data_IF_856046044059
#
_entry.id   IF_856046044059
#
_cell.length_a   1.000
_cell.length_b   1.000
_cell.length_c   1.000
_cell.angle_alpha   90.00
_cell.angle_beta   90.00
_cell.angle_gamma   90.00
#
_symmetry.space_group_name_H-M   'P 1'
#
loop_
_entity.id
_entity.type
_entity.pdbx_description
1 polymer ?
#
# COMPACT_ATOMS: atom_id res chain seq x y z
N UNK A 1 -6.01 11.58 16.12
CA UNK A 1 -6.06 11.48 14.94
C UNK A 1 -5.81 11.99 13.42
N UNK A 2 -5.12 11.77 12.50
CA UNK A 2 -4.74 12.43 11.40
C UNK A 2 -5.94 13.15 10.81
N UNK A 3 -5.95 14.29 9.86
CA UNK A 3 -6.85 14.69 9.16
C UNK A 3 -7.03 13.47 7.78
N UNK A 4 -6.22 13.22 7.42
CA UNK A 4 -5.94 11.91 6.52
C UNK A 4 -7.22 10.88 7.00
N UNK A 5 -8.11 11.04 7.92
CA UNK A 5 -9.07 10.02 8.30
C UNK A 5 -10.31 10.16 7.80
N UNK A 6 -10.70 11.32 6.99
CA UNK A 6 -11.57 11.91 6.56
C UNK A 6 -11.63 12.11 4.80
N UNK A 7 -10.54 11.77 4.29
CA UNK A 7 -10.31 11.21 2.88
C UNK A 7 -11.10 10.47 2.26
N UNK A 8 -11.77 11.03 1.07
CA UNK A 8 -12.52 9.86 0.35
C UNK A 8 -11.60 8.80 -0.06
N UNK A 9 -11.85 7.53 0.21
CA UNK A 9 -11.05 6.16 0.13
C UNK A 9 -12.33 5.56 -1.35
N UNK A 10 -11.76 4.90 -2.03
CA UNK A 10 -12.80 3.79 -3.37
C UNK A 10 -12.54 2.47 -2.73
N UNK A 11 -14.50 2.29 -2.29
CA UNK A 11 -14.35 0.84 -1.80
C UNK A 11 -13.89 -0.49 -2.79
N UNK A 12 -13.90 -0.35 -3.82
CA UNK A 12 -12.99 -1.18 -4.77
C UNK A 12 -11.70 -0.97 -4.91
N UNK A 13 -10.99 -0.14 -4.83
CA UNK A 13 -9.81 -0.96 -4.80
C UNK A 13 -8.87 0.21 -3.78
N UNK A 14 -9.85 0.52 -2.76
CA UNK A 14 -8.92 1.16 -1.17
C UNK A 14 -7.93 2.28 -1.59
N UNK A 15 -7.85 2.77 -3.30
CA UNK A 15 -7.17 3.84 -2.99
C UNK A 15 -7.87 5.55 -2.68
N UNK A 16 -6.80 6.34 -1.89
CA UNK A 16 -7.12 7.48 -1.19
C UNK A 16 -7.16 8.47 -2.37
N UNK A 17 -8.19 9.48 -2.43
CA UNK A 17 -7.69 10.62 -2.51
C UNK A 17 -7.82 11.88 -2.10
N UNK A 18 -7.45 12.96 -2.58
CA UNK A 18 -8.03 14.40 -2.14
C UNK A 18 -9.72 14.52 -2.25
N UNK A 19 -9.76 15.27 -0.93
CA UNK A 19 -11.14 15.91 -0.84
C UNK A 19 -11.77 16.71 -1.69
N UNK A 20 -10.46 17.19 -2.58
CA UNK A 20 -11.90 17.61 -3.79
C UNK A 20 -11.73 17.32 -5.32
N UNK A 21 -11.55 15.57 -4.84
CA UNK A 21 -11.98 14.36 -6.15
C UNK A 21 -13.65 14.85 -6.31
N UNK A 22 -13.81 14.56 -7.90
CA UNK A 22 -14.97 14.38 -8.33
C UNK A 22 -15.58 13.33 -8.19
N UNK A 23 -16.25 12.64 -7.05
CA UNK A 23 -16.72 11.05 -6.64
C UNK A 23 -17.26 10.29 -7.73
N UNK A 24 -17.48 10.97 -8.70
CA UNK A 24 -17.75 9.88 -10.20
C UNK A 24 -17.10 8.87 -10.31
N UNK A 25 -16.38 8.93 -10.39
CA UNK A 25 -15.00 8.31 -11.23
C UNK A 25 -13.85 8.14 -10.09
N UNK A 26 -13.23 6.35 -10.58
CA UNK A 26 -11.69 6.35 -9.62
C UNK A 26 -11.32 5.61 -11.22
N UNK A 27 -10.42 6.86 -11.51
CA UNK A 27 -9.67 6.19 -12.88
C UNK A 27 -8.65 4.83 -12.47
N UNK A 28 -8.39 4.20 -11.23
CA UNK A 28 -7.68 3.41 -10.71
C UNK A 28 -8.64 2.08 -11.65
N UNK A 29 -9.92 2.05 -11.04
CA UNK A 29 -10.99 1.67 -11.13
C UNK A 29 -11.07 1.56 -12.78
N UNK A 30 -11.12 2.47 -13.51
CA UNK A 30 -11.71 2.85 -15.04
C UNK A 30 -10.39 2.23 -16.01
N UNK A 31 -9.33 1.67 -14.94
CA UNK A 31 -8.29 1.13 -16.08
C UNK A 31 -9.07 -0.02 -16.41
N UNK A 32 -8.79 -1.02 -17.55
CA UNK A 32 -9.39 -2.21 -17.64
C UNK A 32 -8.41 -3.64 -16.74
N UNK A 33 -7.12 -3.43 -16.53
CA UNK A 33 -6.35 -4.26 -15.74
C UNK A 33 -7.04 -4.65 -14.24
N UNK A 34 -8.38 -3.31 -13.49
CA UNK A 34 -9.12 -3.59 -13.07
C UNK A 34 -10.80 -3.15 -13.12
N UNK A 35 -11.35 -2.93 -11.79
CA UNK A 35 -12.85 -3.78 -12.25
C UNK A 35 -13.37 -2.16 -11.02
N UNK A 36 -14.98 -1.79 -11.89
CA UNK A 36 -15.85 -1.09 -11.25
C UNK A 36 -16.96 -2.52 -10.71
N UNK A 37 -17.42 -2.33 -9.48
CA UNK A 37 -18.37 -3.05 -8.29
C UNK A 37 -19.64 -3.29 -9.45
N UNK A 38 -20.38 -4.54 -9.42
CA UNK A 38 -21.60 -4.13 -10.37
C UNK A 38 -22.70 -3.17 -9.37
N UNK A 39 -22.80 -2.71 -8.62
CA UNK A 39 -23.21 -2.05 -7.65
C UNK A 39 -22.99 -0.66 -8.61
N UNK A 40 -22.11 -0.04 -9.05
CA UNK A 40 -21.31 1.33 -9.77
C UNK A 40 -20.01 1.06 -8.53
N UNK A 41 -19.34 2.52 -8.75
CA UNK A 41 -18.68 3.38 -8.08
C UNK A 41 -19.29 3.81 -6.81
N UNK A 42 -18.10 3.68 -5.81
CA UNK A 42 -18.38 3.51 -4.56
C UNK A 42 -17.61 3.84 -3.59
N UNK A 43 -17.49 5.26 -2.47
CA UNK A 43 -17.33 5.73 -1.66
C UNK A 43 -17.37 5.31 -0.30
N UNK A 44 -16.13 5.74 0.45
CA UNK A 44 -16.17 5.54 1.76
C UNK A 44 -14.81 6.56 2.43
N UNK A 45 -14.99 6.54 3.83
CA UNK A 45 -13.07 7.24 4.29
C UNK A 45 -12.69 6.13 5.36
N UNK A 46 -11.56 6.50 5.97
CA UNK A 46 -10.64 5.98 7.15
C UNK A 46 -11.59 6.09 8.49
N UNK A 47 -12.24 6.96 8.89
CA UNK A 47 -13.09 7.20 9.75
C UNK A 47 -14.33 6.67 9.57
N UNK A 48 -15.14 6.41 8.35
CA UNK A 48 -16.40 5.30 8.42
C UNK A 48 -16.02 3.97 8.75
N UNK A 49 -15.45 3.66 7.75
CA UNK A 49 -14.69 2.01 8.59
C UNK A 49 -13.99 1.65 10.05
N UNK A 50 -13.51 2.65 10.30
CA UNK A 50 -13.16 2.47 11.84
C UNK A 50 -14.56 3.03 12.62
N UNK A 51 -15.84 3.39 12.59
CA UNK A 51 -16.56 3.25 12.93
C UNK A 51 -17.95 2.70 12.83
N UNK A 52 -17.75 1.21 11.51
CA UNK A 52 -18.34 0.50 11.04
C UNK A 52 -18.55 -0.42 12.07
N UNK A 53 -19.15 -0.64 13.07
CA UNK A 53 -18.79 -2.03 14.29
C UNK A 53 -19.79 -2.99 13.19
N UNK A 54 -20.03 -2.71 12.69
CA UNK A 54 -21.52 -4.18 12.05
C UNK A 54 -20.17 -4.84 10.89
N UNK A 55 -19.40 -4.22 10.37
CA UNK A 55 -18.14 -4.81 9.67
C UNK A 55 -17.07 -5.12 10.57
N UNK A 56 -16.76 -4.42 11.81
CA UNK A 56 -15.61 -4.52 12.37
C UNK A 56 -14.15 -5.02 11.75
N UNK A 57 -13.43 -4.14 10.64
CA UNK A 57 -12.57 -4.04 9.76
C UNK A 57 -11.44 -4.57 11.16
N UNK A 58 -10.42 -4.81 10.66
CA UNK A 58 -9.33 -4.90 11.21
C UNK A 58 -8.23 -5.66 10.68
N UNK A 59 -6.97 -5.61 10.76
CA UNK A 59 -5.74 -5.85 9.87
C UNK A 59 -5.32 -7.34 10.48
N UNK A 60 -5.59 -8.16 9.55
CA UNK A 60 -4.68 -9.69 10.36
C UNK A 60 -3.20 -9.99 10.18
N UNK A 61 -2.32 -10.01 10.68
CA UNK A 61 -0.82 -10.45 10.50
C UNK A 61 -0.65 -12.34 10.59
N UNK A 62 -0.22 -12.62 9.66
CA UNK A 62 0.49 -14.14 9.69
C UNK A 62 1.52 -14.31 9.01
N UNK A 63 2.27 -15.41 9.52
CA UNK A 63 3.48 -15.59 8.32
C UNK A 63 2.96 -16.11 6.91
N UNK A 64 4.02 -16.27 6.00
CA UNK A 64 3.52 -16.70 5.19
C UNK A 64 3.76 -18.30 4.55
N UNK A 65 4.69 -18.62 5.73
CA UNK A 65 5.27 -19.94 5.32
C UNK A 65 5.83 -20.54 6.92
N UNK A 66 6.56 -21.45 6.80
CA UNK A 66 7.29 -21.84 7.76
C UNK A 66 8.86 -21.79 7.52
N UNK A 67 9.52 -20.90 8.48
CA UNK A 67 10.87 -20.50 8.08
C UNK A 67 11.05 -19.20 7.58
N UNK A 68 9.90 -18.42 7.69
CA UNK A 68 10.06 -16.78 7.47
C UNK A 68 9.63 -16.04 8.61
N UNK A 69 10.05 -16.15 9.31
CA UNK A 69 10.09 -15.58 10.86
C UNK A 69 10.29 -13.92 10.86
N UNK A 70 10.83 -13.88 9.76
CA UNK A 70 10.96 -11.99 9.70
C UNK A 70 10.23 -11.43 8.78
N UNK A 71 8.90 -12.55 7.93
CA UNK A 71 8.16 -11.86 7.20
C UNK A 71 6.74 -12.05 7.59
N UNK A 72 6.10 -10.63 7.65
CA UNK A 72 4.65 -11.12 7.84
C UNK A 72 3.69 -10.47 6.58
N UNK A 73 2.44 -11.53 6.35
CA UNK A 73 1.67 -10.94 5.79
C UNK A 73 0.45 -9.61 6.36
N UNK A 74 0.21 -8.56 5.94
CA UNK A 74 -0.80 -8.32 6.50
C UNK A 74 -1.69 -7.76 5.79
N UNK A 75 -3.16 -8.07 5.56
CA UNK A 75 -4.68 -8.30 5.01
C UNK A 75 -6.04 -7.88 5.70
N UNK A 76 -6.64 -7.03 5.45
CA UNK A 76 -8.09 -6.72 6.39
C UNK A 76 -8.66 -7.77 5.94
N UNK A 77 -10.09 -8.01 7.23
CA UNK A 77 -10.87 -9.07 7.59
C UNK A 77 -12.17 -7.98 7.82
N UNK A 78 -13.10 -7.93 7.32
CA UNK A 78 -13.99 -8.60 6.08
C UNK A 78 -12.65 -7.91 4.86
N UNK A 79 -12.75 -8.63 3.88
CA UNK A 79 -11.80 -8.20 3.11
C UNK A 79 -12.13 -7.13 2.04
N UNK A 80 -11.45 -6.02 2.04
CA UNK A 80 -11.66 -4.33 2.00
C UNK A 80 -10.71 -4.23 0.37
N UNK A 81 -11.43 -3.55 -0.25
CA UNK A 81 -11.10 -3.31 -1.94
C UNK A 81 -11.33 -4.15 -2.58
N UNK A 82 -9.65 -4.41 -3.12
CA UNK A 82 -9.34 -5.85 -4.43
C UNK A 82 -8.77 -6.71 -3.51
N UNK A 83 -8.94 -6.63 -1.84
CA UNK A 83 -8.44 -7.92 -1.04
C UNK A 83 -6.85 -7.52 -1.05
N UNK A 84 -6.48 -6.42 -0.66
CA UNK A 84 -4.61 -6.60 -1.08
C UNK A 84 -4.14 -6.67 0.61
N UNK A 85 -2.76 -7.82 0.03
CA UNK A 85 -1.75 -8.11 0.99
C UNK A 85 -0.76 -7.44 0.68
N UNK A 86 -0.38 -6.88 1.67
CA UNK A 86 1.06 -5.99 2.18
C UNK A 86 2.12 -7.39 2.76
N UNK A 87 3.35 -7.16 2.96
CA UNK A 87 4.35 -7.84 3.58
C UNK A 87 5.35 -6.70 4.35
N UNK A 88 4.99 -7.02 5.46
CA UNK A 88 6.38 -6.44 6.29
C UNK A 88 7.68 -7.26 6.44
N UNK A 89 8.82 -6.93 5.90
CA UNK A 89 10.08 -7.44 6.21
C UNK A 89 10.81 -6.91 7.24
N UNK A 90 11.45 -7.72 8.42
CA UNK A 90 12.03 -7.43 9.35
C UNK A 90 13.47 -7.38 9.13
N UNK A 91 14.01 -6.75 9.03
CA UNK A 91 15.45 -6.61 8.21
C UNK A 91 16.50 -5.77 9.29
N UNK A 92 17.74 -6.29 9.33
CA UNK A 92 18.96 -5.54 10.42
C UNK A 92 18.55 -4.23 10.03
N UNK A 93 18.35 -3.85 9.12
CA UNK A 93 18.59 -2.15 8.90
C UNK A 93 17.42 -1.56 9.03
N UNK A 94 16.20 -1.89 9.78
CA UNK A 94 15.17 -1.52 9.90
C UNK A 94 13.86 -2.21 9.21
N UNK A 95 12.51 -2.19 9.09
CA UNK A 95 11.57 -2.76 8.68
C UNK A 95 11.45 -1.97 7.18
N UNK A 96 11.03 -2.86 6.04
CA UNK A 96 10.69 -2.56 5.19
C UNK A 96 8.99 -2.90 4.76
N UNK A 97 8.12 -2.46 4.58
CA UNK A 97 6.41 -2.56 3.51
C UNK A 97 6.82 -3.15 2.10
N UNK A 98 6.51 -3.87 1.59
CA UNK A 98 5.99 -4.16 0.59
C UNK A 98 4.45 -4.20 0.46
N UNK A 99 3.77 -3.03 -0.64
CA UNK A 99 2.67 -2.95 -0.67
C UNK A 99 1.99 -2.07 0.39
N UNK A 100 1.05 -1.56 0.41
CA UNK A 100 -0.28 -1.43 1.20
C UNK A 100 -1.51 -1.53 1.30
N UNK A 101 -2.32 -1.84 2.62
CA UNK A 101 -3.73 -2.34 2.70
C UNK A 101 -4.38 -1.03 2.74
N UNK A 102 -5.76 -0.71 2.21
CA UNK A 102 -6.12 0.35 2.21
C UNK A 102 -6.61 0.93 3.85
N UNK A 103 -6.61 -0.35 4.71
CA UNK A 103 -7.39 0.16 6.26
C UNK A 103 -6.17 0.08 7.07
N UNK A 104 -5.98 0.71 7.72
CA UNK A 104 -5.14 1.27 9.05
C UNK A 104 -5.79 1.99 10.33
N UNK A 105 -5.42 0.94 11.35
CA UNK A 105 -5.96 1.50 12.64
C UNK A 105 -4.81 1.77 13.89
N UNK A 106 -5.37 1.72 14.88
CA UNK A 106 -4.67 1.99 16.17
C UNK A 106 -3.81 0.41 16.61
N UNK A 107 -4.55 -0.38 16.48
CA UNK A 107 -4.13 -2.18 16.56
C UNK A 107 -2.91 -2.04 15.59
N UNK A 108 -3.07 -1.93 14.31
CA UNK A 108 -2.20 -2.06 13.69
C UNK A 108 -0.71 -1.65 13.65
N UNK A 109 -1.10 -0.13 13.95
CA UNK A 109 -0.41 0.55 14.30
C UNK A 109 0.85 0.46 15.47
N UNK A 110 0.54 -0.33 16.48
CA UNK A 110 1.01 -1.09 17.84
C UNK A 110 1.59 -1.77 17.68
N UNK A 111 0.50 -3.09 16.65
CA UNK A 111 1.51 -4.50 16.62
C UNK A 111 2.88 -4.47 15.48
N UNK A 112 2.45 -3.14 14.42
CA UNK A 112 4.52 -2.39 13.76
C UNK A 112 5.22 -2.23 14.39
N UNK A 113 4.51 -1.20 15.41
CA UNK A 113 5.43 -0.65 16.44
C UNK A 113 6.27 -1.99 16.79
N UNK A 114 5.40 -2.71 17.56
CA UNK A 114 6.06 -3.86 18.45
C UNK A 114 6.89 -4.85 17.84
N UNK A 115 6.98 -4.50 16.24
CA UNK A 115 7.71 -5.86 15.33
C UNK A 115 8.78 -4.56 15.10
N UNK A 116 9.09 -3.37 15.05
CA UNK A 116 10.23 -2.53 15.12
C UNK A 116 9.91 -1.26 14.33
N UNK A 117 8.18 -1.16 14.18
CA UNK A 117 8.55 0.02 13.14
C UNK A 117 8.91 0.08 11.51
N UNK A 118 8.31 1.12 11.06
CA UNK A 118 8.84 0.98 9.42
C UNK A 118 10.15 1.62 8.99
N UNK A 119 10.13 1.52 8.51
CA UNK A 119 11.79 2.22 8.14
C UNK A 119 11.56 2.90 6.47
N UNK A 120 10.75 2.19 5.96
CA UNK A 120 10.33 2.48 4.00
C UNK A 120 9.18 1.52 3.80
N UNK A 121 8.19 2.50 3.01
CA UNK A 121 7.44 1.63 2.10
C UNK A 121 7.78 1.75 1.02
N UNK A 122 7.39 0.54 0.05
CA UNK A 122 7.56 0.34 -1.24
C UNK A 122 6.19 0.37 -1.81
N UNK A 123 6.26 0.78 -2.61
CA UNK A 123 4.62 0.09 -3.38
C UNK A 123 5.38 -0.41 -4.58
N UNK A 124 4.40 -1.92 -5.36
CA UNK A 124 5.17 -2.57 -6.32
C UNK A 124 3.91 -1.72 -7.79
N UNK A 125 3.04 -1.29 -7.81
CA UNK A 125 2.11 -0.52 -8.70
C UNK A 125 1.08 0.19 -8.30
N UNK A 126 0.18 0.70 -9.19
CA UNK A 126 -0.76 2.02 -8.83
C UNK A 126 -2.11 1.20 -7.72
N UNK A 127 -2.16 -0.28 -8.30
CA UNK A 127 -3.31 -0.67 -7.37
C UNK A 127 -3.09 -1.01 -5.78
N UNK A 128 -1.95 -0.83 -5.37
CA UNK A 128 -1.40 -0.86 -3.92
C UNK A 128 -1.07 0.87 -3.68
N UNK A 129 -1.68 2.12 -4.43
CA UNK A 129 -1.27 3.16 -3.60
C UNK A 129 -2.16 3.52 -2.53
N UNK A 130 -2.83 2.91 -2.45
CA UNK A 130 -4.15 2.54 -1.07
C UNK A 130 -4.26 3.76 -0.62
N UNK A 131 -3.95 3.98 0.95
CA UNK A 131 -3.60 4.54 2.02
C UNK A 131 -2.48 4.99 2.13
N UNK A 132 -1.31 4.77 1.07
CA UNK A 132 0.40 4.58 1.21
C UNK A 132 0.65 6.22 2.17
N UNK A 133 0.20 7.54 1.87
CA UNK A 133 0.58 8.64 2.39
C UNK A 133 -0.09 8.65 3.65
N UNK A 134 -1.44 8.07 4.02
CA UNK A 134 -1.88 8.20 5.73
C UNK A 134 -1.08 6.82 6.51
N UNK A 135 -0.14 5.74 5.88
CA UNK A 135 0.68 5.16 6.27
C UNK A 135 2.09 5.63 6.85
N UNK A 136 2.26 6.25 5.66
CA UNK A 136 3.87 6.91 5.65
C UNK A 136 3.71 7.96 6.88
N UNK A 137 2.99 9.06 6.94
CA UNK A 137 2.73 10.17 8.25
C UNK A 137 2.16 9.28 9.63
N UNK A 138 1.71 8.12 9.75
CA UNK A 138 1.31 7.07 11.02
C UNK A 138 2.88 6.87 11.49
N UNK A 139 3.68 6.46 10.51
CA UNK A 139 4.88 6.04 11.00
C UNK A 139 6.20 6.98 10.77
N UNK A 140 5.58 8.21 11.05
CA UNK A 140 6.65 9.18 11.43
C UNK A 140 7.19 9.80 9.51
N UNK A 141 6.78 9.98 8.91
CA UNK A 141 6.63 10.67 7.41
C UNK A 141 7.99 9.49 7.19
N UNK A 142 7.99 8.27 6.66
CA UNK A 142 8.94 7.11 6.53
C UNK A 142 8.97 7.36 4.56
N UNK A 143 10.30 7.29 4.05
CA UNK A 143 9.76 7.35 2.81
C UNK A 143 8.89 6.49 2.06
N UNK A 144 7.96 6.91 0.90
CA UNK A 144 7.38 5.44 0.42
C UNK A 144 7.98 5.53 -1.52
N UNK A 145 8.58 4.69 -1.44
CA UNK A 145 9.03 4.50 -2.88
C UNK A 145 8.06 3.55 -4.04
N UNK A 146 7.50 4.72 -5.45
CA UNK A 146 7.30 4.14 -6.26
C UNK A 146 8.08 5.11 -7.58
N UNK A 147 7.63 3.81 -8.25
CA UNK A 147 7.98 4.09 -10.12
C UNK A 147 8.06 5.73 -10.67
N UNK A 148 8.32 5.82 -10.90
CA UNK A 148 8.69 7.18 -11.58
C UNK A 148 7.62 7.62 -12.66
N UNK A 149 7.72 6.12 -13.77
CA UNK A 149 6.42 5.54 -14.68
C UNK A 149 5.36 5.66 -14.48
N UNK A 150 4.93 5.63 -12.73
CA UNK A 150 3.68 5.44 -12.63
C UNK A 150 2.55 6.36 -12.33
N UNK A 151 3.68 7.84 -11.99
CA UNK A 151 3.13 9.03 -11.61
C UNK A 151 1.44 9.08 -11.96
N UNK A 152 1.28 9.40 -13.17
CA UNK A 152 -0.09 9.73 -13.48
C UNK A 152 -1.30 8.89 -12.60
N UNK A 153 -0.99 8.22 -12.31
CA UNK A 153 -1.76 7.32 -11.42
C UNK A 153 -2.02 7.83 -10.00
N UNK A 154 -1.33 8.69 -9.41
CA UNK A 154 -1.42 9.41 -8.03
C UNK A 154 -2.93 10.16 -7.62
N UNK A 155 -3.71 9.84 -6.70
CA UNK A 155 -4.88 10.15 -6.56
C UNK A 155 -4.79 11.46 -5.64
N UNK A 156 -4.23 11.49 -4.78
CA UNK A 156 -3.32 12.11 -3.56
C UNK A 156 -2.85 13.44 -3.53
N UNK A 157 -2.74 14.12 -3.55
CA UNK A 157 -1.43 15.53 -3.24
C UNK A 157 -0.36 15.18 -2.03
N UNK A 158 0.92 14.91 -2.93
CA UNK A 158 1.62 14.98 -1.35
C UNK A 158 2.45 16.23 -1.03
N UNK A 159 1.31 17.46 -1.02
CA UNK A 159 2.33 18.50 -0.61
C UNK A 159 2.72 19.19 0.76
N UNK A 160 3.19 18.34 1.76
CA UNK A 160 4.02 18.45 3.12
C UNK A 160 5.04 19.35 2.62
N UNK A 161 5.37 20.03 2.96
CA UNK A 161 6.51 20.87 3.72
C UNK A 161 8.21 19.80 3.42
N UNK A 162 7.63 18.79 3.91
CA UNK A 162 8.68 17.79 3.14
C UNK A 162 7.78 16.13 2.87
N UNK A 163 7.23 15.80 1.27
CA UNK A 163 7.05 14.80 0.98
C UNK A 163 7.42 13.58 1.03
N UNK A 164 6.76 12.69 1.25
CA UNK A 164 7.21 11.10 1.71
C UNK A 164 7.47 10.64 0.55
N UNK A 165 6.92 10.86 -0.69
CA UNK A 165 7.10 9.45 -1.65
C UNK A 165 8.91 9.95 -2.39
N UNK A 166 9.20 9.15 -2.61
CA UNK A 166 10.28 9.03 -3.50
C UNK A 166 10.33 8.06 -5.19
N UNK A 167 10.43 8.84 -5.82
CA UNK A 167 10.36 8.26 -7.12
C UNK A 167 11.26 7.53 -8.01
N UNK A 168 11.83 6.44 -8.28
CA UNK A 168 12.26 5.76 -8.54
C UNK A 168 12.49 5.62 -9.81
N UNK A 169 13.54 6.24 -11.16
CA UNK A 169 13.99 6.32 -11.96
C UNK A 169 14.93 4.96 -12.69
N UNK A 170 15.79 4.46 -11.85
CA UNK A 170 16.98 3.60 -12.29
C UNK A 170 16.22 2.60 -12.05
N UNK A 171 16.43 1.50 -12.89
CA UNK A 171 15.53 0.13 -13.08
C UNK A 171 16.13 -0.90 -11.76
N UNK A 172 16.75 -0.23 -10.84
CA UNK A 172 17.00 -1.07 -9.73
C UNK A 172 17.70 0.08 -8.66
N UNK A 173 17.28 -0.29 -7.47
CA UNK A 173 17.33 0.19 -6.22
C UNK A 173 17.88 -0.60 -5.07
N UNK A 174 18.31 0.30 -4.14
CA UNK A 174 18.47 -0.03 -3.04
C UNK A 174 17.84 0.20 -1.99
N UNK A 175 16.11 -0.37 -1.34
CA UNK A 175 15.92 0.64 -0.60
C UNK A 175 16.61 0.48 0.75
N UNK A 176 16.65 -0.21 1.43
CA UNK A 176 18.09 -0.18 2.52
C UNK A 176 18.71 -1.87 2.06
N UNK A 177 19.75 -1.58 3.06
CA UNK A 177 21.25 -2.67 2.95
C UNK A 177 20.46 -4.38 2.36
N UNK A 178 20.33 -4.68 1.43
CA UNK A 178 20.21 -6.23 1.16
C UNK A 178 18.93 -5.95 0.88
N UNK A 179 18.09 -4.98 0.34
CA UNK A 179 17.17 -4.53 0.20
C UNK A 179 16.67 -4.24 -0.87
N UNK A 180 16.41 -4.82 -2.57
CA UNK A 180 16.23 -4.16 -3.80
C UNK A 180 15.19 -4.10 -3.93
N UNK A 181 14.54 -2.82 -4.87
CA UNK A 181 13.43 -3.02 -5.28
C UNK A 181 13.90 -2.86 -7.18
N UNK A 182 13.19 -3.61 -7.67
CA UNK A 182 13.39 -3.93 -9.28
C UNK A 182 12.36 -3.67 -10.12
N UNK A 183 12.29 -2.81 -11.17
CA UNK A 183 11.30 -2.38 -12.12
C UNK A 183 11.30 -3.68 -13.07
N UNK A 184 10.26 -4.55 -13.78
CA UNK A 184 10.07 -5.07 -14.45
C UNK A 184 9.18 -4.67 -15.37
N UNK A 185 8.27 -3.87 -15.38
CA UNK A 185 7.01 -3.52 -16.05
C UNK A 185 5.75 -4.71 -16.12
N UNK A 186 5.82 -4.98 -17.32
CA UNK A 186 4.61 -5.72 -17.50
C UNK A 186 2.95 -4.96 -16.74
N UNK A 187 2.76 -5.60 -15.61
CA UNK A 187 1.40 -5.25 -15.18
C UNK A 187 0.77 -3.81 -15.52
N UNK A 188 1.80 -2.72 -14.97
CA UNK A 188 1.91 -1.04 -15.25
C UNK A 188 3.26 -1.34 -15.71
N UNK A 189 3.62 0.06 -16.24
CA UNK A 189 5.06 0.26 -16.82
C UNK A 189 5.91 0.48 -16.14
N UNK A 190 5.17 1.00 -14.58
CA UNK A 190 6.43 1.29 -13.41
C UNK A 190 6.38 -0.46 -12.39
N UNK A 191 6.00 -1.21 -13.21
CA UNK A 191 5.89 -2.27 -11.87
C UNK A 191 7.24 -2.65 -11.53
N UNK A 192 7.16 -2.68 -9.90
CA UNK A 192 8.34 -3.58 -9.45
C UNK A 192 8.38 -4.98 -8.90
N UNK A 193 8.97 -5.63 -8.75
CA UNK A 193 9.67 -6.67 -7.84
C UNK A 193 10.50 -6.14 -6.69
N UNK A 194 10.59 -6.96 -5.73
CA UNK A 194 11.68 -6.45 -4.72
C UNK A 194 12.38 -7.76 -4.23
N UNK A 195 13.50 -7.49 -3.60
CA UNK A 195 14.48 -9.01 -3.76
C UNK A 195 14.94 -8.60 -2.25
N UNK A 196 14.47 -9.69 -0.98
CA UNK A 196 15.30 -9.72 -0.18
C UNK A 196 15.38 -10.92 0.81
N UNK A 197 16.78 -11.07 1.25
CA UNK A 197 17.90 -12.60 1.51
C UNK A 197 17.17 -13.45 -0.04
N UNK A 198 16.75 -14.69 0.61
CA UNK A 198 16.33 -15.58 -0.46
C UNK A 198 14.88 -15.95 -1.03
N UNK A 199 13.85 -14.52 -1.13
CA UNK A 199 12.72 -13.95 -1.50
C UNK A 199 12.57 -13.53 -2.63
N UNK A 200 11.44 -13.25 -3.54
CA UNK A 200 11.65 -12.69 -4.11
C UNK A 200 9.23 -12.13 -4.02
N UNK A 201 9.71 -10.78 -4.03
CA UNK A 201 8.05 -10.19 -3.51
C UNK A 201 7.53 -9.89 -5.04
N UNK A 202 6.57 -10.66 -5.76
CA UNK A 202 6.39 -10.20 -7.26
C UNK A 202 5.06 -9.01 -7.61
N UNK A 203 4.45 -9.49 -6.35
CA UNK A 203 2.85 -8.50 -6.80
C UNK A 203 2.54 -9.58 -8.28
N UNK A 204 1.79 -8.23 -8.38
CA UNK A 204 1.15 -8.96 -9.93
C UNK A 204 2.04 -8.72 -11.07
N UNK A 205 2.75 -8.94 -11.08
CA UNK A 205 4.52 -8.78 -12.02
C UNK A 205 4.41 -10.20 -13.14
N UNK A 206 4.23 -10.69 -11.82
CA UNK A 206 4.40 -12.81 -12.17
C UNK A 206 2.54 -13.54 -11.77
N UNK A 207 1.92 -13.34 -12.47
CA UNK A 207 0.34 -14.42 -11.53
C UNK A 207 0.50 -15.65 -12.59
N UNK A 208 0.32 -16.80 -11.78
CA UNK A 208 -0.01 -17.94 -12.07
C UNK A 208 -0.97 -17.71 -12.85
N UNK A 209 -0.79 -18.65 -14.17
CA UNK A 209 -2.24 -18.93 -15.32
C UNK A 209 -3.06 -20.03 -14.40
#
# INVERSE_FOLDING_TARGET
>A
MNSDGALPLCKTCSTQYDASHDLKACHICDDPRQYILPSGQAWTTLSELWQDKEQNYKNIFTQPYDGAPNIWTIHTEPVFGIGQRAFLLQTSHGNVLWDCVGYIDQETVDKINSLGGLKAIVISHPHFYSTHITWSRTFGNVPVYLASDDKTWLSRTDDAAEPVRRFVEEKVVEILPGVTAVKVGGHFPGSMVLHWADTLFVADSIVWA
#
